data_IF_030310702855
#
_entry.id   IF_030310702855
#
_cell.length_a   1.000
_cell.length_b   1.000
_cell.length_c   1.000
_cell.angle_alpha   90.00
_cell.angle_beta   90.00
_cell.angle_gamma   90.00
#
_symmetry.space_group_name_H-M   'P 1'
#
loop_
_entity.id
_entity.type
_entity.pdbx_description
1 polymer ?
#
# COMPACT_ATOMS: atom_id res chain seq x y z
N UNK A 1 5.08 18.30 -39.12
CA UNK A 1 5.17 18.69 -38.00
C UNK A 1 4.65 19.40 -36.73
N UNK A 2 4.34 20.18 -36.94
CA UNK A 2 3.27 21.21 -35.80
C UNK A 2 2.29 20.64 -35.33
N UNK A 3 1.37 20.12 -36.08
CA UNK A 3 0.32 19.58 -36.08
C UNK A 3 0.10 18.13 -34.69
N UNK A 4 1.17 17.44 -35.18
CA UNK A 4 1.57 16.38 -34.26
C UNK A 4 1.91 16.59 -32.77
N UNK A 5 3.09 17.69 -33.04
CA UNK A 5 3.02 18.23 -31.62
C UNK A 5 2.03 18.86 -30.84
N UNK A 6 1.31 19.81 -31.29
CA UNK A 6 -0.16 20.44 -30.58
C UNK A 6 -0.78 19.14 -30.38
N UNK A 7 -1.08 17.99 -30.95
CA UNK A 7 -2.34 17.43 -30.35
C UNK A 7 -1.85 16.31 -29.08
N UNK A 8 0.00 15.99 -29.21
CA UNK A 8 0.23 14.98 -28.06
C UNK A 8 0.34 15.93 -27.07
N UNK A 9 0.62 17.57 -27.02
CA UNK A 9 0.36 18.59 -25.68
C UNK A 9 -0.97 18.44 -25.45
N UNK A 10 -1.98 18.93 -26.38
CA UNK A 10 -3.69 18.25 -25.76
C UNK A 10 -3.72 17.04 -25.21
N UNK A 11 -3.06 16.01 -25.41
CA UNK A 11 -3.46 14.49 -24.92
C UNK A 11 -2.91 14.58 -23.71
N UNK A 12 -1.57 15.01 -23.25
CA UNK A 12 -0.85 15.51 -22.43
C UNK A 12 -1.58 16.02 -21.42
N UNK A 13 -2.23 17.61 -21.69
CA UNK A 13 -2.60 18.06 -20.73
C UNK A 13 -4.07 17.59 -20.38
N UNK A 14 -4.93 16.58 -21.28
CA UNK A 14 -6.33 16.38 -20.81
C UNK A 14 -6.21 15.09 -20.23
N UNK A 15 -4.79 14.10 -19.90
CA UNK A 15 -4.51 13.00 -18.78
C UNK A 15 -4.18 13.87 -17.70
N UNK A 16 -3.19 14.96 -17.61
CA UNK A 16 -3.12 15.49 -16.94
C UNK A 16 -4.50 16.10 -15.43
N UNK A 17 -5.55 16.78 -16.61
CA UNK A 17 -6.77 17.42 -15.91
C UNK A 17 -7.42 15.83 -14.92
N UNK A 18 -7.65 14.57 -16.12
CA UNK A 18 -8.37 13.78 -15.73
C UNK A 18 -7.53 13.03 -14.26
N UNK A 19 -6.30 12.85 -14.25
CA UNK A 19 -5.54 12.23 -12.89
C UNK A 19 -6.06 13.56 -11.74
N UNK A 20 -5.76 14.72 -12.20
CA UNK A 20 -5.89 15.73 -10.76
C UNK A 20 -7.41 15.65 -10.57
N UNK A 21 -8.22 15.46 -11.31
CA UNK A 21 -9.82 15.16 -11.30
C UNK A 21 -9.94 13.71 -10.55
N UNK A 22 -9.72 12.67 -10.90
CA UNK A 22 -9.85 11.29 -10.17
C UNK A 22 -9.47 11.74 -8.57
N UNK A 23 -7.77 12.30 -8.58
CA UNK A 23 -7.51 12.51 -7.37
C UNK A 23 -8.37 13.21 -6.41
N UNK A 24 -8.88 14.31 -6.74
CA UNK A 24 -10.01 14.52 -5.82
C UNK A 24 -11.50 14.33 -5.88
N UNK A 25 -11.81 13.20 -6.58
CA UNK A 25 -12.66 12.21 -6.19
C UNK A 25 -12.44 11.33 -5.17
N UNK A 26 -11.35 10.54 -5.04
CA UNK A 26 -10.36 9.79 -4.27
C UNK A 26 -10.59 10.17 -2.90
N UNK A 27 -9.77 11.88 -2.09
CA UNK A 27 -10.06 12.32 -1.10
C UNK A 27 -11.45 12.84 -0.82
N UNK A 28 -12.41 12.70 -1.66
CA UNK A 28 -13.89 12.64 -1.44
C UNK A 28 -14.57 11.97 -0.77
N UNK A 29 -14.06 10.89 -1.95
CA UNK A 29 -14.13 9.34 -1.23
C UNK A 29 -14.04 9.27 0.34
N UNK A 30 -12.74 9.39 0.42
CA UNK A 30 -12.46 9.08 1.67
C UNK A 30 -12.48 9.56 2.85
N UNK A 31 -13.11 11.00 2.57
CA UNK A 31 -13.58 11.86 3.91
C UNK A 31 -14.98 11.61 4.22
N UNK A 32 -15.73 11.40 2.84
CA UNK A 32 -17.12 11.08 3.04
C UNK A 32 -17.19 9.43 3.67
N UNK A 33 -16.38 8.51 3.71
CA UNK A 33 -16.24 7.11 4.34
C UNK A 33 -16.45 7.74 5.73
N UNK A 34 -15.12 8.38 6.14
CA UNK A 34 -14.75 8.54 7.02
C UNK A 34 -15.98 9.38 7.80
N UNK A 35 -16.79 10.31 7.33
CA UNK A 35 -18.35 11.12 8.02
C UNK A 35 -19.24 9.98 8.31
N UNK A 36 -19.39 9.09 7.04
CA UNK A 36 -20.60 8.09 7.25
C UNK A 36 -20.72 7.27 8.20
N UNK A 37 -19.44 6.83 8.78
CA UNK A 37 -18.85 6.05 10.18
C UNK A 37 -18.68 7.08 11.73
N UNK A 38 -19.20 8.15 11.40
CA UNK A 38 -18.79 9.14 12.69
C UNK A 38 -17.61 9.91 13.08
N UNK A 39 -16.40 9.80 12.05
CA UNK A 39 -14.95 10.64 11.88
C UNK A 39 -15.58 11.83 11.30
N UNK A 40 -15.60 12.64 11.98
CA UNK A 40 -16.14 14.52 11.89
C UNK A 40 -15.23 15.40 11.45
N UNK A 41 -13.80 14.86 12.00
CA UNK A 41 -13.05 15.58 11.45
C UNK A 41 -11.93 15.01 10.07
N UNK A 42 -11.76 15.86 9.50
CA UNK A 42 -11.15 15.36 8.20
C UNK A 42 -9.43 15.53 8.42
N UNK A 43 -8.69 15.62 9.92
CA UNK A 43 -7.93 14.84 10.14
C UNK A 43 -7.44 13.78 10.14
N UNK A 44 -8.30 12.82 10.36
CA UNK A 44 -7.94 11.33 10.12
C UNK A 44 -8.11 10.75 8.53
N UNK A 45 -8.98 11.50 7.39
CA UNK A 45 -9.01 10.98 6.53
C UNK A 45 -7.35 11.42 5.74
N UNK A 46 -6.80 12.90 6.27
CA UNK A 46 -5.48 12.94 5.57
C UNK A 46 -4.84 12.18 5.89
N UNK A 47 -4.64 11.49 7.55
CA UNK A 47 -4.11 10.65 7.71
C UNK A 47 -4.14 9.52 7.22
N UNK A 48 -4.86 9.28 6.70
CA UNK A 48 -5.02 7.74 5.56
C UNK A 48 -4.92 8.00 4.30
N UNK A 49 -5.03 9.18 3.70
CA UNK A 49 -4.61 9.82 2.42
C UNK A 49 -2.83 10.21 2.41
N UNK A 50 -2.24 10.26 3.52
CA UNK A 50 -0.67 9.63 4.00
C UNK A 50 -0.44 8.81 3.28
N UNK A 51 -0.78 7.39 4.05
CA UNK A 51 -0.09 6.23 3.92
C UNK A 51 0.18 5.66 2.29
N UNK A 52 1.28 5.38 2.43
CA UNK A 52 1.85 5.33 0.99
C UNK A 52 1.40 3.52 0.70
N UNK A 53 0.54 2.79 1.31
CA UNK A 53 -0.25 1.86 0.82
C UNK A 53 -1.79 1.85 -0.12
N UNK A 54 -1.69 2.91 0.66
CA UNK A 54 -3.29 3.61 0.56
C UNK A 54 -3.52 4.10 -0.89
N UNK A 55 -2.21 4.78 -0.53
CA UNK A 55 -1.78 5.57 -1.91
C UNK A 55 -1.63 4.75 -3.32
N UNK A 56 -1.02 3.28 -2.87
CA UNK A 56 -0.59 2.26 -4.03
C UNK A 56 -2.23 1.89 -3.71
N UNK A 57 -3.51 1.37 -3.49
CA UNK A 57 -4.61 1.03 -4.01
C UNK A 57 -5.19 2.32 -4.54
N UNK A 58 -4.62 3.42 -4.15
CA UNK A 58 -5.86 4.28 -5.67
C UNK A 58 -4.80 4.34 -6.72
N UNK A 59 -3.29 3.95 -7.13
CA UNK A 59 -3.11 3.94 -8.30
C UNK A 59 -3.22 2.65 -9.23
N UNK A 60 -3.77 1.48 -8.34
CA UNK A 60 -4.12 0.52 -8.57
C UNK A 60 -5.75 0.67 -9.62
N UNK A 61 -6.55 1.48 -8.64
CA UNK A 61 -7.98 1.90 -9.17
C UNK A 61 -7.98 1.58 -10.85
N UNK A 62 -7.24 1.98 -11.61
CA UNK A 62 -7.62 1.89 -12.99
C UNK A 62 -7.56 0.60 -13.97
N UNK A 63 -6.97 -0.54 -13.04
CA UNK A 63 -6.17 -1.58 -14.01
C UNK A 63 -6.35 -2.58 -13.46
N UNK A 64 -7.59 -2.69 -12.22
CA UNK A 64 -7.46 -3.86 -11.34
C UNK A 64 -8.37 -4.62 -11.43
N UNK A 65 -8.69 -5.88 -11.70
CA UNK A 65 -9.58 -7.35 -11.43
C UNK A 65 -10.30 -6.60 -10.21
N UNK A 66 -11.62 -6.73 -10.11
CA UNK A 66 -12.65 -5.74 -8.98
C UNK A 66 -12.03 -6.74 -7.48
N UNK A 67 -12.51 -7.92 -7.95
CA UNK A 67 -12.61 -9.04 -6.97
C UNK A 67 -11.52 -9.14 -6.08
N UNK A 68 -10.58 -9.51 -7.02
CA UNK A 68 -9.05 -9.33 -6.16
C UNK A 68 -8.36 -8.28 -5.68
N UNK A 69 -8.58 -6.95 -6.60
CA UNK A 69 -8.49 -5.81 -5.66
C UNK A 69 -9.12 -5.74 -4.35
N UNK A 70 -10.78 -6.16 -4.18
CA UNK A 70 -11.40 -5.57 -3.07
C UNK A 70 -10.49 -6.30 -2.05
N UNK A 71 -10.27 -7.84 -2.10
CA UNK A 71 -9.54 -8.67 -1.23
C UNK A 71 -8.13 -7.96 -0.61
N UNK A 72 -7.60 -7.45 -1.86
CA UNK A 72 -6.38 -7.03 -1.27
C UNK A 72 -6.48 -5.31 -1.08
N UNK A 73 -7.19 -4.49 -1.08
CA UNK A 73 -7.85 -3.44 -0.36
C UNK A 73 -8.09 -3.47 0.85
N UNK A 74 -9.03 -4.66 1.31
CA UNK A 74 -9.31 -4.57 2.68
C UNK A 74 -8.00 -5.23 3.51
N UNK A 75 -7.23 -6.18 3.14
CA UNK A 75 -6.02 -6.36 3.98
C UNK A 75 -4.73 -5.10 3.90
N UNK A 76 -4.92 -4.61 3.40
CA UNK A 76 -3.96 -3.20 3.33
C UNK A 76 -4.37 -2.05 4.28
N UNK A 77 -5.88 -2.02 4.40
CA UNK A 77 -6.33 -0.92 5.60
C UNK A 77 -6.56 -2.30 6.83
N UNK A 78 -6.48 -3.35 6.77
CA UNK A 78 -6.62 -3.93 8.01
C UNK A 78 -4.77 -3.83 8.63
N UNK A 79 -3.59 -4.29 8.01
CA UNK A 79 -2.27 -3.55 8.38
C UNK A 79 -2.16 -2.46 8.45
N UNK A 80 -2.69 -1.48 7.72
CA UNK A 80 -2.91 -0.19 8.59
C UNK A 80 -3.35 0.21 9.65
N UNK A 81 -4.42 -0.26 10.25
CA UNK A 81 -5.68 0.06 11.37
C UNK A 81 -5.91 -0.73 12.38
N UNK A 82 -5.04 -1.98 12.21
CA UNK A 82 -5.83 -2.96 13.05
C UNK A 82 -4.76 -2.90 14.77
N UNK A 83 -3.80 -1.78 14.93
CA UNK A 83 -3.27 -1.67 16.45
C UNK A 83 -4.08 -0.52 16.78
N UNK A 84 -4.78 0.30 16.08
CA UNK A 84 -6.36 1.18 16.50
C UNK A 84 -7.59 1.25 16.67
N UNK A 85 -8.26 0.20 15.55
CA UNK A 85 -9.41 -0.28 15.93
C UNK A 85 -9.82 -1.46 15.33
N UNK A 86 -11.23 -1.67 15.55
CA UNK A 86 -11.77 -3.00 15.77
C UNK A 86 -11.58 -3.48 14.25
N UNK A 87 -11.87 -4.81 14.06
CA UNK A 87 -12.25 -5.67 12.51
C UNK A 87 -13.51 -4.79 12.15
N UNK A 88 -14.38 -4.72 13.07
CA UNK A 88 -15.50 -4.27 12.35
C UNK A 88 -15.64 -2.74 11.97
N UNK A 89 -15.08 -1.58 12.62
CA UNK A 89 -15.04 -0.44 12.15
C UNK A 89 -14.06 -0.52 10.76
N UNK A 90 -12.53 -1.19 11.23
CA UNK A 90 -12.06 -1.32 9.92
C UNK A 90 -12.71 -1.41 8.55
N UNK A 91 -13.36 -2.62 8.54
CA UNK A 91 -14.44 -2.98 7.45
C UNK A 91 -14.99 -2.46 7.13
N UNK A 92 -15.96 -1.51 7.91
CA UNK A 92 -16.51 -0.89 7.53
C UNK A 92 -16.37 0.65 6.91
N UNK A 93 -15.21 1.04 7.38
CA UNK A 93 -14.43 2.26 6.78
C UNK A 93 -13.69 1.75 5.22
N UNK A 94 -13.50 0.98 5.54
CA UNK A 94 -13.15 0.29 4.27
C UNK A 94 -13.69 -0.24 2.84
N UNK A 95 -15.21 -0.41 3.30
CA UNK A 95 -16.15 -0.83 2.32
C UNK A 95 -17.06 0.79 2.35
N UNK A 96 -17.11 1.50 3.05
CA UNK A 96 -17.35 2.88 2.42
C UNK A 96 -16.26 3.60 1.54
N UNK A 97 -15.14 3.83 1.74
CA UNK A 97 -14.25 4.27 1.02
C UNK A 97 -14.67 3.78 -0.34
N UNK A 98 -14.18 2.46 -0.55
CA UNK A 98 -14.51 1.60 -1.88
C UNK A 98 -16.25 2.51 -2.74
N UNK A 99 -17.32 1.73 -2.00
CA UNK A 99 -18.93 2.22 -2.52
C UNK A 99 -18.91 3.46 -2.83
N UNK A 100 -18.25 4.70 -1.88
CA UNK A 100 -18.09 6.46 -2.24
C UNK A 100 -17.01 6.42 -3.68
N UNK A 101 -16.49 5.74 -3.73
CA UNK A 101 -15.09 5.93 -5.05
C UNK A 101 -15.87 5.52 -6.15
N UNK A 102 -16.72 4.16 -6.10
CA UNK A 102 -17.09 3.63 -7.56
C UNK A 102 -18.56 4.50 -7.78
N UNK A 103 -19.33 5.08 -6.49
CA UNK A 103 -20.43 6.21 -6.81
C UNK A 103 -19.98 7.44 -7.59
N UNK A 104 -18.86 7.92 -7.46
CA UNK A 104 -18.45 9.14 -7.51
C UNK A 104 -17.57 8.88 -9.08
N UNK A 105 -16.81 7.70 -9.41
CA UNK A 105 -16.25 7.28 -10.60
C UNK A 105 -17.26 6.83 -11.71
N UNK A 106 -18.68 6.52 -11.10
CA UNK A 106 -19.63 6.03 -12.40
C UNK A 106 -19.76 4.77 -13.00
N UNK A 107 -20.53 3.94 -12.84
CA UNK A 107 -20.68 3.10 -13.43
C UNK A 107 -19.82 1.44 -13.46
N UNK A 108 -19.12 0.63 -12.33
CA UNK A 108 -18.99 -0.17 -11.86
C UNK A 108 -19.96 -0.33 -11.05
N UNK A 109 -21.49 -1.17 -10.89
CA UNK A 109 -22.09 -2.09 -9.67
C UNK A 109 -20.98 -2.90 -9.65
N UNK A 110 -20.00 -2.83 -7.88
CA UNK A 110 -19.31 -3.74 -7.77
C UNK A 110 -20.37 -4.81 -7.60
N UNK A 111 -20.18 -6.10 -8.72
CA UNK A 111 -20.62 -7.21 -8.19
C UNK A 111 -19.87 -7.98 -7.34
N UNK A 112 -19.05 -7.77 -7.01
CA UNK A 112 -18.03 -8.12 -5.59
C UNK A 112 -18.92 -9.46 -4.97
N UNK A 113 -18.59 -10.72 -5.02
CA UNK A 113 -18.60 -11.92 -3.84
C UNK A 113 -18.10 -11.77 -2.56
N UNK A 114 -19.17 -10.39 -2.22
CA UNK A 114 -18.73 -10.01 -0.64
C UNK A 114 -18.35 -11.35 0.36
N UNK A 115 -19.15 -11.84 -0.17
CA UNK A 115 -19.10 -13.27 0.77
C UNK A 115 -17.77 -14.35 0.32
N UNK A 116 -17.43 -14.57 -0.42
CA UNK A 116 -16.62 -15.35 -0.90
C UNK A 116 -15.11 -14.48 -0.25
N UNK A 117 -15.29 -13.29 -0.66
CA UNK A 117 -13.55 -12.32 -0.12
C UNK A 117 -13.41 -12.56 1.76
N UNK A 118 -14.99 -12.49 2.30
CA UNK A 118 -15.31 -12.12 3.59
C UNK A 118 -15.36 -13.56 4.23
N UNK A 119 -15.33 -14.70 3.77
CA UNK A 119 -14.82 -15.94 4.14
C UNK A 119 -13.31 -15.93 4.25
N UNK A 120 -12.78 -15.46 2.92
CA UNK A 120 -11.11 -15.42 3.22
C UNK A 120 -9.93 -14.50 3.62
N UNK A 121 -10.50 -13.44 4.57
CA UNK A 121 -10.82 -12.34 5.32
C UNK A 121 -10.87 -13.46 6.50
N UNK A 122 -12.03 -13.42 7.02
CA UNK A 122 -11.61 -14.35 8.21
C UNK A 122 -10.86 -15.50 8.71
N UNK A 123 -10.82 -15.94 8.17
CA UNK A 123 -9.15 -16.78 8.00
C UNK A 123 -7.80 -16.40 8.32
N UNK A 124 -7.90 -14.85 8.32
CA UNK A 124 -6.67 -14.62 8.42
C UNK A 124 -6.06 -13.15 9.37
N UNK A 125 -7.72 -12.77 9.74
CA UNK A 125 -8.15 -11.07 10.21
C UNK A 125 -7.51 -11.75 12.26
N UNK A 126 -8.31 -12.75 12.27
CA UNK A 126 -7.93 -13.62 13.68
C UNK A 126 -6.51 -13.53 14.10
N UNK A 127 -5.50 -13.74 12.47
CA UNK A 127 -4.15 -13.85 13.26
C UNK A 127 -3.24 -13.20 12.26
N UNK A 128 -2.45 -12.33 13.34
CA UNK A 128 -1.46 -10.95 13.09
C UNK A 128 -0.25 -11.61 11.76
N UNK A 129 -0.16 -12.69 11.97
CA UNK A 129 1.19 -13.03 11.25
C UNK A 129 0.52 -13.55 9.62
N UNK A 130 -0.80 -14.71 9.58
CA UNK A 130 -1.17 -14.60 8.38
C UNK A 130 -1.66 -13.33 7.83
N UNK A 131 -1.89 -12.10 8.22
CA UNK A 131 -2.06 -10.90 8.09
C UNK A 131 -1.41 -10.23 6.95
N UNK A 132 -0.25 -10.21 7.76
CA UNK A 132 0.99 -9.87 7.49
C UNK A 132 1.98 -10.66 6.26
N UNK A 133 1.43 -12.15 6.57
CA UNK A 133 1.94 -12.59 5.31
C UNK A 133 1.43 -12.73 4.22
N UNK A 134 0.21 -12.37 3.83
CA UNK A 134 -0.94 -12.12 3.39
C UNK A 134 -0.53 -10.88 2.50
N UNK A 135 -0.36 -9.58 2.77
CA UNK A 135 -0.24 -8.05 2.68
C UNK A 135 1.41 -8.30 2.05
N UNK A 136 2.41 -8.86 2.97
CA UNK A 136 3.52 -8.57 2.08
C UNK A 136 3.87 -9.33 0.89
N UNK A 137 3.08 -10.63 0.78
CA UNK A 137 3.11 -11.40 -0.69
C UNK A 137 2.98 -10.69 -1.57
N UNK A 138 1.94 -9.40 -1.54
CA UNK A 138 1.41 -8.53 -2.73
C UNK A 138 2.62 -7.97 -3.66
N UNK A 139 3.19 -7.66 -2.95
CA UNK A 139 5.12 -7.18 -3.43
C UNK A 139 6.02 -8.36 -3.93
N UNK A 140 5.65 -9.30 -4.04
CA UNK A 140 6.49 -10.56 -4.36
C UNK A 140 6.37 -10.49 -6.14
N UNK A 141 7.72 -10.19 -6.54
CA UNK A 141 7.99 -10.32 -7.69
C UNK A 141 8.59 -11.46 -8.37
N UNK A 142 8.17 -12.37 -8.92
CA UNK A 142 8.48 -13.71 -9.23
C UNK A 142 9.62 -13.78 -10.12
N UNK A 143 9.74 -12.52 -10.83
CA UNK A 143 10.53 -12.24 -12.05
C UNK A 143 11.70 -11.40 -11.19
N UNK A 144 12.15 -10.71 -9.62
CA UNK A 144 12.61 -10.35 -9.26
C UNK A 144 13.99 -10.98 -9.26
N UNK A 145 14.98 -10.06 -8.83
CA UNK A 145 16.27 -11.18 -8.60
C UNK A 145 16.70 -11.43 -7.13
N UNK A 146 16.43 -9.86 -6.49
CA UNK A 146 17.16 -9.87 -5.27
C UNK A 146 15.74 -10.61 -4.23
N UNK A 147 16.65 -10.75 -3.46
CA UNK A 147 15.39 -11.24 -1.89
C UNK A 147 15.74 -10.74 -1.29
N UNK A 148 14.35 -10.02 -0.41
CA UNK A 148 13.93 -9.10 0.65
C UNK A 148 13.30 -9.68 2.08
N UNK A 149 13.78 -10.32 2.92
CA UNK A 149 13.39 -10.62 4.11
C UNK A 149 12.63 -9.85 4.83
N UNK A 150 11.42 -9.86 5.06
CA UNK A 150 10.45 -9.02 5.65
C UNK A 150 10.38 -9.87 7.44
N UNK A 151 11.10 -8.99 8.28
CA UNK A 151 10.29 -9.66 9.59
C UNK A 151 9.47 -9.00 10.04
N UNK A 152 8.20 -9.05 11.09
CA UNK A 152 7.35 -8.59 10.99
C UNK A 152 6.82 -9.12 12.86
N UNK A 153 6.04 -8.19 13.93
CA UNK A 153 5.63 -8.76 15.07
C UNK A 153 5.30 -9.85 14.95
N UNK A 154 5.04 -10.94 16.35
CA UNK A 154 4.29 -12.04 16.49
C UNK A 154 2.85 -11.51 16.77
N UNK A 155 1.90 -12.43 17.02
CA UNK A 155 0.70 -12.51 16.98
C UNK A 155 1.05 -11.75 19.14
N UNK A 156 0.55 -10.37 19.27
CA UNK A 156 0.13 -9.57 20.34
C UNK A 156 1.33 -9.07 21.12
N UNK A 157 2.52 -8.78 20.03
CA UNK A 157 3.76 -8.54 19.96
C UNK A 157 3.60 -6.99 19.21
N UNK A 158 4.36 -6.12 19.68
CA UNK A 158 4.99 -4.59 19.07
C UNK A 158 6.06 -4.48 18.50
N UNK A 159 6.47 -5.64 18.75
CA UNK A 159 8.51 -5.77 18.43
C UNK A 159 8.42 -6.61 17.76
N UNK A 160 10.11 -6.54 16.92
CA UNK A 160 10.17 -7.89 16.17
C UNK A 160 11.47 -8.66 17.25
N UNK A 161 11.23 -9.32 16.98
CA UNK A 161 12.29 -10.53 17.69
C UNK A 161 13.16 -10.79 16.35
N UNK A 162 14.37 -11.20 16.32
CA UNK A 162 15.63 -11.99 15.69
C UNK A 162 15.49 -13.28 15.30
N UNK A 163 15.10 -13.94 15.88
CA UNK A 163 14.94 -15.36 16.25
C UNK A 163 13.66 -15.73 16.34
N UNK A 164 13.29 -16.68 15.54
CA UNK A 164 12.20 -17.26 15.09
C UNK A 164 11.66 -17.57 13.64
N UNK A 165 10.58 -17.55 12.89
CA UNK A 165 10.15 -17.26 11.95
C UNK A 165 9.01 -16.73 11.44
N UNK A 166 8.48 -15.79 12.36
CA UNK A 166 7.92 -14.80 11.74
C UNK A 166 8.95 -13.72 10.54
N UNK A 167 9.06 -14.22 9.69
CA UNK A 167 9.59 -13.45 7.98
C UNK A 167 8.93 -14.10 6.92
N UNK A 168 8.54 -13.45 6.06
CA UNK A 168 8.66 -13.78 4.78
C UNK A 168 9.87 -13.56 4.26
N UNK A 169 10.05 -14.06 3.13
CA UNK A 169 11.34 -13.55 1.94
C UNK A 169 10.56 -13.11 0.95
N UNK A 170 10.18 -11.83 0.39
CA UNK A 170 9.85 -10.95 -1.08
C UNK A 170 11.23 -11.05 -1.54
N UNK A 171 10.66 -11.85 -3.64
CA UNK A 171 11.67 -11.60 -4.36
C UNK A 171 10.82 -10.04 -4.73
N UNK A 172 11.79 -8.99 -5.07
CA UNK A 172 11.73 -7.62 -5.87
C UNK A 172 12.82 -7.54 -6.86
N UNK A 173 12.51 -6.20 -7.61
CA UNK A 173 13.84 -5.87 -8.02
C UNK A 173 13.99 -4.37 -7.97
N UNK A 174 15.24 -4.61 -6.97
CA UNK A 174 15.94 -3.31 -6.59
C UNK A 174 15.84 -2.23 -7.26
N UNK A 175 16.22 -2.24 -8.60
CA UNK A 175 16.90 -1.04 -9.13
C UNK A 175 15.69 -0.22 -9.49
N UNK A 176 14.72 -1.13 -9.95
CA UNK A 176 13.16 -0.96 -10.27
C UNK A 176 12.37 -0.13 -8.80
N UNK A 177 12.79 -0.34 -7.98
CA UNK A 177 12.60 0.01 -6.92
C UNK A 177 10.61 -0.80 -6.68
N UNK A 178 10.65 -1.06 -5.49
CA UNK A 178 9.10 -1.35 -4.90
C UNK A 178 8.26 -0.74 -4.92
N UNK A 179 6.86 -1.07 -5.24
CA UNK A 179 5.88 -0.85 -4.80
C UNK A 179 5.51 0.10 -3.45
N UNK A 180 4.78 1.28 -3.46
CA UNK A 180 4.47 2.22 -2.08
C UNK A 180 3.79 0.94 -1.08
N UNK A 181 4.23 1.44 -0.33
CA UNK A 181 3.54 0.36 0.87
C UNK A 181 4.48 -0.90 1.58
N UNK A 182 5.40 -0.81 0.91
CA UNK A 182 6.45 -2.16 0.94
C UNK A 182 7.01 -2.00 2.08
N UNK A 183 7.55 -0.41 2.90
CA UNK A 183 7.71 -0.07 4.10
C UNK A 183 7.23 0.27 5.38
N UNK A 184 7.28 -0.30 6.25
CA UNK A 184 6.59 -0.63 7.34
C UNK A 184 6.96 -0.18 8.62
N UNK A 185 7.04 0.86 9.36
CA UNK A 185 6.89 1.00 10.77
C UNK A 185 6.42 -0.44 11.49
N UNK A 186 7.43 -0.93 12.51
CA UNK A 186 7.40 -2.02 13.35
C UNK A 186 7.87 -3.38 13.10
N UNK A 187 8.33 -3.16 11.38
CA UNK A 187 8.92 -4.07 10.39
C UNK A 187 10.50 -4.12 10.29
N UNK A 188 11.08 -4.98 10.38
CA UNK A 188 12.39 -5.17 9.84
C UNK A 188 12.69 -5.89 8.96
N UNK A 189 13.70 -5.25 7.33
CA UNK A 189 14.09 -5.74 6.18
C UNK A 189 15.78 -6.04 5.98
N UNK A 190 15.97 -7.07 5.44
CA UNK A 190 17.03 -7.78 5.18
C UNK A 190 16.90 -8.14 3.68
N UNK A 191 18.28 -7.50 2.69
CA UNK A 191 18.30 -7.88 2.03
C UNK A 191 19.25 -9.62 2.25
N UNK A 192 18.56 -10.38 1.67
CA UNK A 192 18.97 -12.03 1.78
C UNK A 192 20.03 -12.22 0.26
N UNK A 193 21.49 -12.31 0.35
CA UNK A 193 22.47 -12.71 -0.91
C UNK A 193 23.36 -13.59 -0.37
N UNK A 194 23.55 -14.82 -1.39
CA UNK A 194 25.43 -15.53 -0.99
C UNK A 194 25.52 -15.91 0.76
N UNK A 195 24.56 -16.17 1.62
CA UNK A 195 25.09 -16.27 2.83
C UNK A 195 25.48 -14.59 3.35
N UNK A 196 25.04 -13.82 2.78
CA UNK A 196 25.14 -12.59 3.74
C UNK A 196 24.20 -11.88 3.81
N UNK A 197 23.76 -11.52 5.17
CA UNK A 197 22.37 -10.78 5.17
C UNK A 197 22.67 -9.06 5.42
N UNK A 198 22.17 -8.34 4.48
CA UNK A 198 22.13 -6.63 5.06
C UNK A 198 21.29 -6.09 5.16
N UNK A 199 21.34 -5.08 6.38
CA UNK A 199 19.91 -5.13 7.11
C UNK A 199 19.95 -3.48 6.15
N UNK A 200 18.56 -3.36 6.14
CA UNK A 200 17.96 -2.30 5.42
C UNK A 200 18.70 -1.05 6.01
N UNK A 201 19.11 0.26 5.19
CA UNK A 201 19.42 1.77 6.44
C UNK A 201 18.85 2.44 6.19
N UNK A 202 18.02 2.37 4.87
CA UNK A 202 16.96 4.15 4.61
C UNK A 202 16.22 3.44 3.55
N UNK A 203 15.07 3.51 3.62
CA UNK A 203 14.01 3.66 2.37
C UNK A 203 13.16 4.94 2.09
N UNK A 204 12.97 5.17 0.73
CA UNK A 204 12.63 6.55 0.46
C UNK A 204 11.39 6.41 -0.97
N UNK A 205 10.91 7.10 -0.71
CA UNK A 205 10.35 7.53 -2.15
C UNK A 205 10.60 8.28 -3.16
N UNK A 206 10.35 7.52 -4.53
CA UNK A 206 10.74 7.99 -5.78
C UNK A 206 10.27 7.33 -6.83
N UNK A 207 9.43 8.23 -7.56
CA UNK A 207 8.41 8.23 -8.34
C UNK A 207 7.16 7.37 -8.71
N UNK A 208 6.35 7.17 -7.22
CA UNK A 208 5.85 6.44 -6.83
C UNK A 208 6.31 5.01 -6.90
N UNK A 209 7.68 4.52 -6.12
CA UNK A 209 8.02 3.53 -5.81
C UNK A 209 8.98 3.98 -4.50
N UNK A 210 9.01 2.98 -3.53
CA UNK A 210 9.96 2.92 -2.64
C UNK A 210 11.32 1.92 -2.91
N UNK A 211 12.58 3.17 -2.47
CA UNK A 211 13.84 2.33 -3.00
C UNK A 211 14.37 2.06 -1.87
N UNK A 212 14.90 0.69 -1.40
CA UNK A 212 15.54 0.53 -0.47
C UNK A 212 16.80 0.49 -0.69
N UNK A 213 17.51 0.98 0.67
CA UNK A 213 19.02 1.52 0.34
C UNK A 213 19.91 0.58 1.42
N UNK A 214 20.52 -0.69 1.52
CA UNK A 214 21.09 -1.55 2.28
C UNK A 214 22.61 -0.80 2.48
N UNK A 215 23.07 -0.46 1.68
CA UNK A 215 24.41 -0.11 1.68
C UNK A 215 24.66 1.34 1.91
N UNK A 216 25.48 1.61 3.05
CA UNK A 216 25.54 3.49 3.82
C UNK A 216 26.08 4.12 2.94
N UNK A 217 26.66 3.90 1.65
CA UNK A 217 27.29 4.63 0.68
C UNK A 217 26.10 5.81 -0.05
N UNK A 218 24.91 5.77 0.14
CA UNK A 218 24.72 6.92 -0.83
C UNK A 218 23.03 7.60 0.20
N UNK A 219 23.90 8.10 1.88
CA UNK A 219 22.61 8.37 2.37
C UNK A 219 22.66 10.41 2.41
N UNK A 220 24.22 10.66 2.26
CA UNK A 220 23.85 12.02 2.30
C UNK A 220 23.19 12.78 0.87
N UNK A 221 22.70 11.64 -0.08
CA UNK A 221 21.66 12.26 -1.37
C UNK A 221 20.44 12.48 -0.80
N UNK A 222 19.53 11.53 -0.17
CA UNK A 222 18.56 11.73 -0.06
C UNK A 222 17.64 12.79 0.59
N UNK A 223 16.85 13.65 -0.01
CA UNK A 223 16.20 14.24 0.91
C UNK A 223 15.09 13.86 1.79
N UNK A 224 15.54 14.54 2.48
CA UNK A 224 14.69 14.24 4.33
C UNK A 224 13.12 14.48 4.01
N UNK A 225 12.83 14.90 3.57
CA UNK A 225 11.00 14.32 3.01
C UNK A 225 10.45 13.57 2.63
N UNK A 226 11.74 12.85 1.93
CA UNK A 226 11.11 11.83 1.23
C UNK A 226 11.65 10.09 1.96
N UNK A 227 12.18 10.42 2.75
CA UNK A 227 12.58 9.16 3.99
C UNK A 227 11.48 8.67 4.50
N UNK A 228 10.67 7.38 4.77
CA UNK A 228 9.83 6.63 4.50
C UNK A 228 10.46 5.68 5.87
N UNK A 229 11.68 4.88 5.88
CA UNK A 229 12.20 4.39 6.94
C UNK A 229 13.28 4.62 7.12
N UNK A 230 13.96 4.41 8.54
CA UNK A 230 15.43 4.93 8.82
C UNK A 230 15.81 3.95 10.16
N UNK A 231 16.47 3.11 9.62
CA UNK A 231 17.39 2.74 11.16
C UNK A 231 18.48 3.06 11.99
#
# INVERSE_FOLDING_TARGET
MKIKQIQTYLDDLWNHMKQKYKRKLWEKSVKKACNDIGISSDSFAYKILKLNSIERCYLLLDDCIIDTFYYDFMIVFFVELFDFFDIEFIFRLANSILENWFNYAQNIHLNINEQFVWEKLKEILGDREKLYRAYFKRYNDLSGKDTVRVRYPQNGQNWVEWVGNNYIDIKVDLEKGVDLGFCRMGCFYTLVRDDKKKILKVAYKKHYKEVLVFDPEYLDEIQKNNILWLY
#
